data_IF_763686228290
#
_entry.id   IF_763686228290
#
_cell.length_a   1.000
_cell.length_b   1.000
_cell.length_c   1.000
_cell.angle_alpha   90.00
_cell.angle_beta   90.00
_cell.angle_gamma   90.00
#
_symmetry.space_group_name_H-M   'P 1'
#
loop_
_entity.id
_entity.type
_entity.pdbx_description
1 polymer ?
#
# COMPACT_ATOMS: atom_id res chain seq x y z
N UNK A 1 2.73 -3.46 8.71
CA UNK A 1 1.64 -3.03 8.30
C UNK A 1 1.77 -1.55 7.47
N UNK A 2 1.34 -1.40 6.66
CA UNK A 2 1.76 -0.45 5.96
C UNK A 2 0.30 0.03 5.65
N UNK A 3 -0.12 1.34 6.26
CA UNK A 3 -1.41 2.12 5.97
C UNK A 3 -0.70 3.62 5.11
N UNK A 4 -1.70 3.39 3.79
CA UNK A 4 -1.74 4.36 2.90
C UNK A 4 -3.08 5.27 2.79
N UNK A 5 -3.32 6.18 2.92
CA UNK A 5 -4.68 7.42 2.69
C UNK A 5 -4.73 7.36 0.61
N UNK A 6 -4.86 5.65 0.24
CA UNK A 6 -4.34 5.35 -1.57
C UNK A 6 -3.21 4.94 -1.96
N UNK A 7 -3.48 3.71 -2.41
CA UNK A 7 -1.56 3.12 -2.65
C UNK A 7 -1.89 3.51 -4.06
N UNK A 8 -1.27 4.05 -5.01
CA UNK A 8 -0.82 4.36 -6.11
C UNK A 8 0.48 4.18 -6.96
N UNK A 9 1.62 3.93 -5.60
CA UNK A 9 2.80 2.99 -6.36
C UNK A 9 3.43 2.50 -5.42
N UNK A 10 4.10 1.24 -5.61
CA UNK A 10 4.96 0.63 -4.69
C UNK A 10 6.33 0.30 -5.22
N UNK A 11 7.11 -0.42 -4.36
CA UNK A 11 8.76 -1.04 -5.04
C UNK A 11 8.82 -2.09 -3.98
N UNK A 12 9.31 -2.97 -4.76
CA UNK A 12 9.31 -4.42 -4.23
C UNK A 12 10.55 -4.06 -4.41
N UNK A 13 11.88 -4.52 -3.38
CA UNK A 13 13.66 -4.68 -3.53
C UNK A 13 13.63 -6.43 -3.82
N UNK A 14 14.06 -6.83 -4.47
CA UNK A 14 14.57 -8.51 -4.89
C UNK A 14 15.74 -8.48 -4.75
N UNK A 15 16.42 -9.87 -3.77
CA UNK A 15 17.28 -10.12 -4.05
C UNK A 15 18.09 -10.25 -4.90
N UNK A 16 17.68 -10.45 -5.96
CA UNK A 16 18.33 -11.43 -7.20
C UNK A 16 17.94 -10.19 -8.28
N UNK A 17 18.52 -9.82 -9.42
CA UNK A 17 18.04 -9.55 -11.13
C UNK A 17 17.09 -10.37 -11.78
N UNK A 18 16.24 -9.27 -12.50
CA UNK A 18 15.09 -10.16 -13.25
C UNK A 18 15.02 -10.61 -14.51
N UNK A 19 14.96 -11.19 -15.37
CA UNK A 19 14.87 -11.17 -16.64
C UNK A 19 14.49 -9.71 -17.28
N UNK A 20 14.77 -9.08 -18.19
CA UNK A 20 13.69 -7.70 -18.14
C UNK A 20 12.79 -8.05 -19.23
N UNK A 21 12.72 -9.54 -20.50
CA UNK A 21 11.74 -9.47 -21.38
C UNK A 21 10.39 -10.39 -20.10
N UNK A 22 10.16 -10.24 -18.76
CA UNK A 22 9.85 -11.33 -17.96
C UNK A 22 9.10 -9.99 -16.82
N UNK A 23 9.79 -8.75 -17.21
CA UNK A 23 8.94 -7.60 -16.64
C UNK A 23 7.97 -6.69 -17.72
N UNK A 24 6.53 -7.34 -16.61
CA UNK A 24 4.75 -6.80 -17.77
C UNK A 24 3.95 -6.67 -16.25
N UNK A 25 2.73 -6.55 -16.54
CA UNK A 25 1.95 -6.21 -15.39
C UNK A 25 1.33 -7.50 -14.70
N UNK A 26 1.68 -8.82 -15.89
CA UNK A 26 0.93 -9.86 -15.39
C UNK A 26 2.21 -10.76 -14.46
N UNK A 27 3.23 -9.66 -13.91
CA UNK A 27 4.08 -10.48 -13.21
C UNK A 27 4.11 -9.93 -12.16
N UNK A 28 2.66 -8.96 -11.43
CA UNK A 28 2.37 -9.16 -10.30
C UNK A 28 0.72 -8.95 -9.98
N UNK A 29 -0.07 -9.31 -8.70
CA UNK A 29 -1.16 -9.53 -8.93
C UNK A 29 -1.65 -8.99 -7.32
N UNK A 30 -2.50 -8.53 -7.12
CA UNK A 30 -3.54 -7.54 -6.19
C UNK A 30 -4.42 -8.51 -5.85
N UNK A 31 -4.91 -8.95 -4.25
CA UNK A 31 -6.28 -9.81 -3.97
C UNK A 31 -6.39 -9.15 -2.53
N UNK A 32 -7.45 -8.48 -2.77
CA UNK A 32 -8.38 -8.44 -1.52
C UNK A 32 -8.66 -9.19 -1.38
N UNK A 33 -9.30 -8.75 0.42
CA UNK A 33 -9.74 -9.83 1.57
C UNK A 33 -11.48 -9.99 0.73
N UNK A 34 -12.12 -8.73 0.76
CA UNK A 34 -13.45 -8.64 0.16
C UNK A 34 -13.82 -8.38 -1.04
N UNK A 35 -12.51 -7.27 -1.39
CA UNK A 35 -12.74 -6.83 -3.11
C UNK A 35 -12.45 -7.98 -3.90
N UNK A 36 -11.76 -9.06 -3.89
CA UNK A 36 -11.44 -10.18 -4.46
C UNK A 36 -9.85 -9.83 -5.38
N UNK A 37 -9.93 -10.17 -6.98
CA UNK A 37 -8.81 -9.87 -7.50
C UNK A 37 -9.15 -8.36 -8.31
N UNK A 38 -7.89 -7.42 -7.99
CA UNK A 38 -7.61 -6.04 -8.39
C UNK A 38 -6.34 -6.11 -9.01
N UNK A 39 -5.75 -7.19 -10.17
CA UNK A 39 -4.14 -7.10 -10.41
C UNK A 39 -4.90 -6.40 -11.94
N UNK A 40 -5.77 -6.20 -12.44
CA UNK A 40 -6.34 -4.96 -13.44
C UNK A 40 -5.52 -3.42 -13.07
N UNK A 41 -5.43 -3.22 -11.73
CA UNK A 41 -5.21 -2.01 -11.24
C UNK A 41 -3.44 -1.81 -11.67
N UNK A 42 -2.88 -2.86 -11.98
CA UNK A 42 -1.64 -2.66 -12.46
C UNK A 42 -1.35 -2.22 -13.56
N UNK A 43 -0.68 -0.67 -13.96
CA UNK A 43 -0.94 -0.08 -14.76
C UNK A 43 0.73 -0.06 -15.39
N UNK A 44 1.70 -0.62 -14.60
CA UNK A 44 2.91 -0.43 -15.72
C UNK A 44 3.44 -0.85 -14.13
N UNK A 45 4.76 -2.13 -14.62
CA UNK A 45 5.59 -2.59 -13.69
C UNK A 45 6.61 -2.14 -14.63
N UNK A 46 8.14 -1.57 -13.86
CA UNK A 46 9.48 -1.13 -14.95
C UNK A 46 10.35 -2.00 -13.10
N UNK A 47 11.39 -2.21 -14.01
CA UNK A 47 12.83 -2.93 -13.16
C UNK A 47 14.12 -1.61 -13.18
N UNK A 48 13.86 -1.36 -11.94
CA UNK A 48 15.01 -0.73 -11.60
C UNK A 48 16.56 -1.91 -11.34
N UNK A 49 17.59 -1.72 -12.42
CA UNK A 49 18.52 -2.72 -12.28
C UNK A 49 19.28 -2.01 -11.15
N UNK A 50 19.46 -0.72 -10.95
CA UNK A 50 21.07 0.08 -9.99
C UNK A 50 20.19 -0.32 -8.42
N UNK A 51 18.86 0.14 -8.58
CA UNK A 51 18.15 -0.18 -6.85
C UNK A 51 17.63 -2.00 -6.85
N UNK A 52 17.50 -2.33 -7.62
CA UNK A 52 17.00 -4.02 -7.47
C UNK A 52 15.65 -4.20 -7.13
N UNK A 53 15.14 -2.98 -7.68
CA UNK A 53 13.35 -2.88 -7.50
C UNK A 53 12.62 -2.84 -8.56
N UNK A 54 11.96 -4.13 -8.64
CA UNK A 54 10.60 -3.71 -8.79
C UNK A 54 9.40 -2.84 -8.91
N UNK A 55 9.34 -1.48 -9.70
CA UNK A 55 8.62 -0.70 -9.11
C UNK A 55 7.09 -0.61 -9.99
N UNK A 56 6.01 -0.79 -9.19
CA UNK A 56 4.56 -0.80 -9.77
C UNK A 56 4.00 0.76 -9.45
N UNK A 57 3.32 0.60 -10.52
CA UNK A 57 2.60 2.26 -10.58
C UNK A 57 0.62 1.65 -10.64
N UNK A 58 -0.22 1.92 -10.41
CA UNK A 58 -1.19 1.63 -10.43
C UNK A 58 -2.35 2.38 -11.02
N UNK A 59 -3.04 2.11 -11.60
CA UNK A 59 -3.96 3.29 -12.28
C UNK A 59 -5.01 3.93 -11.32
N UNK A 60 -5.45 3.63 -10.45
CA UNK A 60 -5.63 3.89 -9.42
C UNK A 60 -5.59 2.94 -7.73
N UNK A 61 -6.10 3.64 -6.71
CA UNK A 61 -6.16 3.04 -5.65
C UNK A 61 -7.11 1.88 -5.30
N UNK A 62 -6.75 0.94 -4.97
CA UNK A 62 -7.39 -0.28 -4.73
C UNK A 62 -8.90 0.29 -3.43
N UNK A 63 -9.88 0.14 -2.99
CA UNK A 63 -10.90 0.43 -2.41
C UNK A 63 -10.60 0.48 -1.18
N UNK A 64 -10.54 1.43 -0.25
CA UNK A 64 -10.37 1.84 1.36
C UNK A 64 -11.38 0.33 2.08
N UNK A 65 -10.48 0.43 3.04
CA UNK A 65 -11.69 -1.09 4.06
C UNK A 65 -11.21 -2.05 3.71
N UNK A 66 -9.96 -2.18 3.49
CA UNK A 66 -9.64 -3.62 3.13
C UNK A 66 -8.25 -4.27 3.07
N UNK A 67 -8.42 -5.37 3.31
CA UNK A 67 -6.79 -6.04 3.20
C UNK A 67 -6.53 -6.77 1.63
N UNK A 68 -5.11 -6.20 1.60
CA UNK A 68 -4.79 -6.66 -0.21
C UNK A 68 -3.81 -7.80 0.05
N UNK A 69 -3.39 -8.28 -0.78
CA UNK A 69 -1.88 -9.40 -0.70
C UNK A 69 -1.72 -9.34 -2.33
N UNK A 70 -0.22 -8.62 -2.14
CA UNK A 70 0.45 -8.29 -2.93
C UNK A 70 1.02 -9.35 -3.46
N UNK A 71 1.56 -10.10 -4.37
CA UNK A 71 1.88 -11.31 -4.86
C UNK A 71 2.96 -11.27 -5.77
N UNK A 72 3.85 -11.49 -6.14
CA UNK A 72 4.48 -11.90 -7.34
C UNK A 72 4.00 -13.17 -7.73
N UNK A 73 3.67 -13.20 -9.72
CA UNK A 73 3.60 -14.46 -9.95
C UNK A 73 4.67 -14.89 -10.46
N UNK A 74 4.73 -16.71 -11.53
CA UNK A 74 5.73 -17.00 -12.16
C UNK A 74 6.21 -16.53 -13.23
N UNK A 75 5.13 -15.55 -13.97
CA UNK A 75 5.57 -15.04 -15.07
C UNK A 75 7.03 -14.38 -14.88
N UNK A 76 6.80 -13.89 -13.55
CA UNK A 76 8.70 -12.89 -12.86
C UNK A 76 9.79 -13.79 -12.94
N UNK A 77 10.72 -13.39 -13.86
CA UNK A 77 11.77 -14.72 -13.70
C UNK A 77 13.39 -14.15 -13.33
N UNK A 78 13.94 -14.46 -12.83
CA UNK A 78 15.34 -14.20 -12.63
C UNK A 78 16.21 -14.37 -13.50
N UNK A 79 17.55 -13.74 -14.27
CA UNK A 79 18.58 -13.12 -14.95
C UNK A 79 18.77 -14.73 -15.63
N UNK A 80 18.58 -15.85 -14.65
CA UNK A 80 19.04 -17.06 -15.29
C UNK A 80 17.44 -18.16 -15.57
N UNK A 81 16.68 -17.41 -15.98
CA UNK A 81 15.06 -17.84 -16.18
C UNK A 81 14.48 -18.82 -15.35
N UNK A 82 14.97 -19.04 -14.42
CA UNK A 82 14.27 -19.28 -13.24
C UNK A 82 13.02 -18.23 -12.52
N UNK A 83 11.52 -19.04 -12.56
CA UNK A 83 10.66 -18.37 -12.20
C UNK A 83 10.69 -17.64 -10.44
N UNK A 84 10.59 -16.36 -10.22
CA UNK A 84 10.58 -15.83 -8.93
C UNK A 84 9.36 -15.75 -8.32
N UNK A 85 8.24 -16.14 -8.78
CA UNK A 85 6.74 -16.30 -7.86
C UNK A 85 7.00 -17.41 -6.89
N UNK A 86 6.24 -17.27 -6.47
CA UNK A 86 5.59 -18.17 -5.00
C UNK A 86 5.17 -17.74 -3.64
N UNK A 87 5.25 -18.09 -2.71
CA UNK A 87 4.82 -17.66 -1.41
C UNK A 87 5.13 -16.24 -1.05
N UNK A 88 5.60 -15.64 -2.01
CA UNK A 88 6.09 -13.86 -1.47
C UNK A 88 5.22 -12.78 -1.62
N UNK A 89 4.17 -13.06 -0.77
CA UNK A 89 2.97 -11.86 -0.30
C UNK A 89 3.33 -11.02 0.42
N UNK A 90 2.91 -9.94 0.01
CA UNK A 90 2.90 -8.67 1.32
C UNK A 90 1.17 -8.36 1.28
N UNK A 91 1.21 -8.38 2.61
CA UNK A 91 -0.26 -7.90 3.22
C UNK A 91 0.11 -6.45 3.08
N UNK A 92 -1.07 -5.69 2.93
CA UNK A 92 -1.48 -4.51 2.96
C UNK A 92 -2.79 -4.06 3.40
N UNK A 93 -2.70 -3.19 4.55
CA UNK A 93 -4.16 -2.65 4.94
C UNK A 93 -4.05 -0.88 4.83
N UNK A 94 -5.73 -1.07 3.69
CA UNK A 94 -6.11 0.19 3.42
C UNK A 94 -7.07 0.38 4.52
N UNK A 95 -7.20 1.45 5.37
CA UNK A 95 -8.36 1.79 6.39
C UNK A 95 -7.74 3.35 6.88
N UNK A 96 -8.23 4.37 5.34
CA UNK A 96 -8.32 5.65 5.84
C UNK A 96 -8.73 6.04 7.68
N UNK A 97 -7.67 6.64 8.42
CA UNK A 97 -8.10 7.27 9.61
C UNK A 97 -7.67 6.43 10.95
N UNK A 98 -7.53 5.10 10.32
CA UNK A 98 -6.50 4.25 11.68
C UNK A 98 -5.22 4.59 11.48
N UNK A 99 -4.82 5.73 11.86
CA UNK A 99 -3.41 6.30 11.85
C UNK A 99 -2.66 5.24 12.81
N UNK A 100 -2.66 4.30 13.74
CA UNK A 100 -2.29 3.38 14.43
C UNK A 100 -2.04 2.03 14.28
N UNK A 101 -2.61 1.61 12.63
CA UNK A 101 -2.93 0.66 12.16
C UNK A 101 -2.56 -0.82 12.93
N UNK A 102 -4.19 -0.31 13.79
CA UNK A 102 -5.21 -1.19 14.75
C UNK A 102 -5.83 -2.37 14.11
N UNK A 103 -6.22 -2.09 12.76
CA UNK A 103 -7.39 -2.64 11.63
C UNK A 103 -8.62 -1.72 12.29
N UNK A 104 -8.95 -1.17 13.15
CA UNK A 104 -9.79 0.09 13.56
C UNK A 104 -9.71 1.14 13.17
N UNK A 105 -10.42 2.11 13.07
CA UNK A 105 -10.79 3.63 13.31
C UNK A 105 -11.07 3.93 14.71
N UNK A 106 -10.25 4.10 15.62
CA UNK A 106 -10.71 4.35 17.04
C UNK A 106 -10.52 5.94 17.60
N UNK A 107 -10.69 6.07 18.57
CA UNK A 107 -10.57 7.23 19.55
C UNK A 107 -9.43 7.07 19.68
N UNK A 108 -8.22 5.96 19.49
CA UNK A 108 -6.77 6.00 19.91
C UNK A 108 -6.25 6.42 18.45
N UNK A 109 -6.40 6.64 17.23
CA UNK A 109 -6.43 7.15 16.20
C UNK A 109 -6.48 8.99 16.61
N UNK A 110 -7.56 9.31 16.89
CA UNK A 110 -7.41 10.63 17.30
C UNK A 110 -6.47 11.27 18.53
N UNK A 111 -6.50 10.31 19.60
CA UNK A 111 -5.03 10.92 20.17
C UNK A 111 -3.73 10.70 19.27
N UNK A 112 -3.22 9.92 18.68
CA UNK A 112 -2.16 9.89 17.66
C UNK A 112 -2.31 10.88 16.67
N UNK A 113 -3.35 11.28 15.66
CA UNK A 113 -3.05 13.05 15.37
C UNK A 113 -2.96 13.97 16.22
N UNK A 114 -3.46 13.88 16.97
CA UNK A 114 -3.53 14.63 18.72
C UNK A 114 -1.97 15.33 18.76
N UNK A 115 -1.23 13.86 19.08
CA UNK A 115 -0.20 14.02 19.34
C UNK A 115 0.73 14.24 18.24
N UNK A 116 0.54 14.07 16.64
CA UNK A 116 1.37 14.44 16.12
C UNK A 116 0.93 15.84 15.59
N UNK A 117 -0.04 16.72 15.73
CA UNK A 117 0.08 18.11 15.96
C UNK A 117 0.78 18.84 16.77
N UNK A 118 0.86 18.50 18.19
CA UNK A 118 1.26 18.73 19.67
C UNK A 118 3.03 18.58 18.77
N UNK A 119 3.41 17.60 18.38
CA UNK A 119 5.32 17.44 18.27
C UNK A 119 5.22 18.00 16.98
N UNK A 120 4.45 18.27 15.63
CA UNK A 120 4.82 18.82 14.63
C UNK A 120 5.18 17.85 13.56
N UNK A 121 4.92 16.47 13.87
CA UNK A 121 4.80 15.22 12.89
C UNK A 121 4.40 15.75 11.50
N UNK A 122 5.00 14.72 10.37
CA UNK A 122 4.58 15.55 8.89
C UNK A 122 4.07 14.23 8.29
N UNK A 123 3.96 13.10 8.58
CA UNK A 123 4.32 12.00 8.24
C UNK A 123 3.12 11.72 7.35
N UNK A 124 3.06 11.68 5.94
CA UNK A 124 2.05 11.57 5.07
C UNK A 124 0.58 10.77 5.45
N UNK A 125 0.52 9.53 6.26
CA UNK A 125 0.02 9.10 6.71
C UNK A 125 -1.01 9.95 7.56
N UNK A 126 -0.54 10.46 8.53
CA UNK A 126 -0.95 11.30 9.66
C UNK A 126 -2.07 12.38 9.05
N UNK A 127 -1.96 12.78 7.78
CA UNK A 127 -2.59 14.11 7.25
C UNK A 127 -3.79 12.94 6.24
N UNK A 128 -4.62 13.09 7.01
CA UNK A 128 -6.38 12.16 6.86
C UNK A 128 -7.04 13.15 5.49
N UNK A 129 -6.97 14.20 6.07
CA UNK A 129 -7.67 15.13 5.04
C UNK A 129 -7.06 15.80 3.38
N UNK A 130 -5.65 15.02 3.63
CA UNK A 130 -4.90 15.63 2.14
C UNK A 130 -4.99 16.72 2.10
N UNK A 131 -4.97 17.47 3.36
CA UNK A 131 -4.73 19.18 2.97
C UNK A 131 -3.07 19.33 2.81
N UNK A 132 -2.00 18.47 2.85
CA UNK A 132 -0.76 18.74 2.88
C UNK A 132 -0.19 19.41 3.70
N UNK A 133 -0.67 18.80 5.45
CA UNK A 133 -0.29 19.93 6.65
C UNK A 133 -1.55 18.58 7.90
N UNK A 134 -0.63 18.42 8.71
CA UNK A 134 -0.98 17.56 9.85
C UNK A 134 -1.93 18.54 10.83
N UNK A 135 -3.08 18.74 10.93
CA UNK A 135 -3.29 19.83 11.84
C UNK A 135 -4.51 19.25 12.32
N UNK A 136 -5.18 19.85 13.04
CA UNK A 136 -6.85 19.65 14.00
C UNK A 136 -8.13 19.79 12.80
N UNK A 137 -7.34 19.67 11.60
CA UNK A 137 -8.62 19.18 10.32
C UNK A 137 -8.27 18.01 10.25
N UNK A 138 -7.24 16.98 10.44
CA UNK A 138 -7.21 15.59 10.17
C UNK A 138 -8.20 15.13 11.44
N UNK A 139 -8.04 15.67 12.86
CA UNK A 139 -8.93 14.95 14.00
C UNK A 139 -10.21 15.19 13.46
N UNK A 140 -10.72 16.12 12.64
CA UNK A 140 -12.41 15.92 12.45
C UNK A 140 -12.39 14.82 10.95
N UNK A 141 -11.14 14.54 10.55
CA UNK A 141 -11.42 13.47 9.40
C UNK A 141 -11.23 12.29 9.86
N UNK A 142 -10.31 11.64 11.01
CA UNK A 142 -10.30 10.45 11.69
C UNK A 142 -12.13 10.66 12.70
N UNK A 143 -12.83 11.58 12.91
CA UNK A 143 -13.81 11.74 13.46
C UNK A 143 -14.73 11.13 12.90
N UNK A 144 -15.02 11.16 11.61
CA UNK A 144 -15.91 10.93 10.53
C UNK A 144 -15.75 9.82 10.03
N UNK A 145 -14.89 8.95 10.50
CA UNK A 145 -14.45 7.32 10.13
C UNK A 145 -14.46 6.25 11.40
N UNK A 146 -15.02 7.26 12.69
CA UNK A 146 -14.83 6.35 13.66
C UNK A 146 -16.03 5.25 13.48
N UNK A 147 -14.93 4.10 14.02
CA UNK A 147 -16.44 2.83 14.34
C UNK A 147 -16.25 2.06 12.92
N UNK A 148 -15.04 2.35 11.74
CA UNK A 148 -14.64 1.66 10.25
C UNK A 148 -13.20 0.63 10.83
N UNK A 149 -13.64 -0.79 10.01
CA UNK A 149 -13.26 -1.79 11.00
C UNK A 149 -12.52 -2.32 9.10
N UNK A 150 -11.09 -2.67 9.47
CA UNK A 150 -11.43 -4.08 7.96
C UNK A 150 -12.50 -5.42 8.57
N UNK A 151 -12.58 -5.85 7.34
CA UNK A 151 -12.67 -7.30 7.56
C UNK A 151 -12.24 -8.56 8.33
#
# INVERSE_FOLDING_TARGET
MFQVGGLTRFAVVLPTTVAPASVDTDCVSITGRVNGDMSDLVAEVSWDAAGRQLVVRLSSSPPDGDAYTLSLTDSLKSATGRPLGGDAGVRIVLLEGDVNASGEVTAADILTVRRAVVEGWREPWLDVDRSGAVTAADLRAVRERLGRRIP
#
